data_IF_636211121476
#
_entry.id   IF_636211121476
#
_cell.length_a   1.000
_cell.length_b   1.000
_cell.length_c   1.000
_cell.angle_alpha   90.00
_cell.angle_beta   90.00
_cell.angle_gamma   90.00
#
_symmetry.space_group_name_H-M   'P 1'
#
loop_
_entity.id
_entity.type
_entity.pdbx_description
1 polymer ?
#
# COMPACT_ATOMS: atom_id res chain seq x y z
N UNK A 1 -45.43 5.06 26.76
CA UNK A 1 -44.38 3.75 26.30
C UNK A 1 -43.11 4.83 25.74
N UNK A 2 -42.45 4.03 26.25
CA UNK A 2 -41.41 4.78 26.27
C UNK A 2 -40.30 4.43 25.23
N UNK A 3 -39.20 5.22 24.59
CA UNK A 3 -38.43 5.69 23.33
C UNK A 3 -37.21 5.04 23.19
N UNK A 4 -36.98 4.62 21.74
CA UNK A 4 -35.71 3.98 21.17
C UNK A 4 -35.51 4.93 19.80
N UNK A 5 -34.94 6.51 20.18
CA UNK A 5 -34.04 7.02 19.27
C UNK A 5 -32.86 6.48 19.11
N UNK A 6 -32.14 5.47 18.39
CA UNK A 6 -31.31 4.90 18.08
C UNK A 6 -30.42 6.21 17.73
N UNK A 7 -29.77 6.57 18.00
CA UNK A 7 -28.18 7.43 18.29
C UNK A 7 -27.04 6.45 17.20
N UNK A 8 -26.92 6.46 16.10
CA UNK A 8 -26.13 6.34 15.21
C UNK A 8 -24.63 7.42 15.78
N UNK A 9 -23.66 6.68 16.77
CA UNK A 9 -22.23 7.45 16.81
C UNK A 9 -21.82 7.51 15.28
N UNK A 10 -21.36 9.11 15.45
CA UNK A 10 -20.54 9.26 14.21
C UNK A 10 -18.68 8.56 14.31
N UNK A 11 -19.55 7.63 13.80
CA UNK A 11 -17.78 6.78 13.62
C UNK A 11 -16.64 8.25 12.44
N UNK A 12 -16.04 8.67 13.77
CA UNK A 12 -14.90 9.45 12.90
C UNK A 12 -13.91 8.55 12.68
N UNK A 13 -13.26 8.54 11.56
CA UNK A 13 -11.89 8.21 11.61
C UNK A 13 -11.18 8.57 12.53
N UNK A 14 -9.90 7.99 12.66
CA UNK A 14 -8.95 9.20 13.57
C UNK A 14 -7.88 8.63 12.65
N UNK A 15 -6.36 9.63 12.59
CA UNK A 15 -5.20 9.32 11.97
C UNK A 15 -4.79 7.72 13.12
N UNK A 16 -3.72 7.34 12.74
CA UNK A 16 -3.24 6.22 13.57
C UNK A 16 -2.15 7.30 14.04
N UNK A 17 -1.54 7.45 15.26
CA UNK A 17 0.08 7.53 15.62
C UNK A 17 1.01 7.17 14.98
N UNK A 18 2.01 8.35 14.82
CA UNK A 18 2.97 7.32 14.03
C UNK A 18 3.73 5.85 14.82
N UNK A 19 3.81 6.34 16.18
CA UNK A 19 4.43 4.56 16.39
C UNK A 19 3.70 3.32 16.35
N UNK A 20 2.33 3.91 16.00
CA UNK A 20 1.59 2.48 16.09
C UNK A 20 1.27 2.35 14.55
N UNK A 21 1.29 3.69 13.73
CA UNK A 21 1.47 3.40 12.06
C UNK A 21 2.74 2.82 11.75
N UNK A 22 3.80 3.03 12.31
CA UNK A 22 5.12 2.20 11.78
C UNK A 22 5.09 0.64 12.59
N UNK A 23 4.54 0.62 13.34
CA UNK A 23 4.36 -0.99 14.30
C UNK A 23 3.57 -1.67 12.82
N UNK A 24 2.23 -1.26 12.30
CA UNK A 24 1.59 -1.81 11.59
C UNK A 24 2.23 -2.27 10.43
N UNK A 25 2.59 -1.02 9.89
CA UNK A 25 4.12 -1.47 8.86
C UNK A 25 4.86 -2.45 9.00
N UNK A 26 5.52 -2.31 10.21
CA UNK A 26 6.63 -3.31 10.50
C UNK A 26 5.79 -4.92 10.44
N UNK A 27 4.59 -4.87 11.07
CA UNK A 27 3.33 -6.34 11.11
C UNK A 27 3.15 -7.22 10.14
N UNK A 28 3.11 -6.56 8.81
CA UNK A 28 2.76 -7.12 7.28
C UNK A 28 3.55 -7.17 6.57
N UNK A 29 3.51 -8.39 5.67
CA UNK A 29 3.83 -8.37 4.56
C UNK A 29 3.58 -7.73 3.33
N UNK A 30 2.56 -7.64 3.68
CA UNK A 30 2.05 -7.40 1.69
C UNK A 30 1.29 -6.00 2.31
N UNK A 31 0.59 -5.10 1.09
CA UNK A 31 -0.25 -4.25 0.97
C UNK A 31 -1.72 -4.80 -0.21
N UNK A 32 -2.66 -4.86 0.29
CA UNK A 32 -3.35 -4.83 -0.86
C UNK A 32 -4.51 -3.61 -0.93
N UNK A 33 -4.43 -3.10 -2.57
CA UNK A 33 -4.32 -1.68 -2.72
C UNK A 33 -6.04 -1.87 -3.90
N UNK A 34 -7.52 -1.18 -3.39
CA UNK A 34 -7.84 -0.70 -4.53
C UNK A 34 -7.23 0.34 -5.41
N UNK A 35 -7.94 0.45 -6.76
CA UNK A 35 -6.98 1.01 -8.07
C UNK A 35 -7.84 2.27 -8.29
N UNK A 36 -8.64 1.93 -8.74
CA UNK A 36 -10.18 3.62 -8.77
C UNK A 36 -10.00 4.48 -7.74
N UNK A 37 -9.61 5.88 -7.78
CA UNK A 37 -10.15 6.60 -6.55
C UNK A 37 -8.99 6.12 -5.02
N UNK A 38 -8.48 5.36 -5.59
CA UNK A 38 -7.47 5.33 -4.18
C UNK A 38 -5.68 5.50 -5.27
N UNK A 39 -5.22 4.59 -6.07
CA UNK A 39 -4.27 4.87 -6.80
C UNK A 39 -4.74 6.62 -7.95
N UNK A 40 -5.49 6.55 -8.66
CA UNK A 40 -5.80 7.37 -9.26
C UNK A 40 -7.37 7.64 -10.20
N UNK A 41 -7.42 9.01 -9.99
CA UNK A 41 -8.95 9.32 -10.47
C UNK A 41 -9.36 9.67 -12.02
N UNK A 42 -9.59 8.84 -12.77
CA UNK A 42 -9.87 8.69 -14.06
C UNK A 42 -8.53 8.70 -14.64
N UNK A 43 -8.24 9.33 -15.30
CA UNK A 43 -6.74 9.26 -15.92
C UNK A 43 -5.51 10.14 -15.52
N UNK A 44 -5.61 10.38 -14.16
CA UNK A 44 -4.20 11.05 -13.53
C UNK A 44 -3.97 10.18 -12.16
N UNK A 45 -3.19 10.68 -11.88
CA UNK A 45 -2.59 9.89 -10.27
C UNK A 45 -2.99 10.45 -9.31
N UNK A 46 -3.77 10.19 -8.57
CA UNK A 46 -3.63 10.80 -7.34
C UNK A 46 -2.32 11.39 -6.36
N UNK A 47 -2.11 12.83 -5.78
CA UNK A 47 -1.25 13.13 -5.80
C UNK A 47 -0.77 12.51 -4.22
N UNK A 48 0.85 12.76 -4.27
CA UNK A 48 1.36 11.14 -3.25
C UNK A 48 1.74 9.97 -3.26
N UNK A 49 0.40 9.44 -4.32
CA UNK A 49 0.73 7.62 -4.14
C UNK A 49 1.93 7.29 -4.88
N UNK A 50 2.80 7.93 -5.83
CA UNK A 50 4.20 7.75 -6.56
C UNK A 50 4.82 7.82 -5.50
N UNK A 51 4.87 8.72 -4.48
CA UNK A 51 6.11 8.66 -3.08
C UNK A 51 5.59 7.26 -2.05
N UNK A 52 4.40 7.28 -2.24
CA UNK A 52 3.68 5.92 -0.92
C UNK A 52 4.15 4.87 -1.32
N UNK A 53 3.85 4.46 -2.78
CA UNK A 53 4.01 3.46 -3.19
C UNK A 53 5.43 2.88 -3.32
N UNK A 54 6.61 4.26 -3.47
CA UNK A 54 8.08 4.04 -3.23
C UNK A 54 8.22 3.87 -1.90
N UNK A 55 7.80 4.37 -0.55
CA UNK A 55 8.14 4.71 0.43
C UNK A 55 7.92 3.08 0.76
N UNK A 56 6.71 2.14 0.70
CA UNK A 56 6.64 0.95 1.11
C UNK A 56 7.39 -0.29 0.34
N UNK A 57 8.08 0.03 -0.99
CA UNK A 57 8.61 -0.61 -1.33
C UNK A 57 10.41 -0.54 -0.95
N UNK A 58 10.53 0.34 -1.00
CA UNK A 58 12.28 0.94 0.32
C UNK A 58 11.89 0.36 1.58
N UNK A 59 11.00 0.35 2.29
CA UNK A 59 10.90 -0.35 3.95
C UNK A 59 11.56 -1.42 3.62
N UNK A 60 12.44 -1.95 3.15
CA UNK A 60 13.32 -2.98 2.88
C UNK A 60 14.54 -3.08 2.68
N UNK A 61 14.93 -1.74 1.85
CA UNK A 61 16.46 -1.10 1.80
C UNK A 61 17.05 -0.51 2.65
N UNK A 62 16.95 -1.39 4.42
CA UNK A 62 17.50 -0.60 4.92
C UNK A 62 18.57 -1.27 5.40
N UNK A 63 20.25 -0.96 4.39
CA UNK A 63 21.34 -1.22 5.07
C UNK A 63 21.43 -0.37 6.36
N UNK A 64 20.99 -0.80 7.30
CA UNK A 64 21.81 -0.13 8.48
C UNK A 64 23.09 -0.49 9.25
N UNK A 65 23.96 -0.40 8.30
CA UNK A 65 25.61 -0.65 8.64
C UNK A 65 26.30 0.43 8.04
N UNK A 66 26.69 1.93 8.78
CA UNK A 66 27.94 2.24 8.62
C UNK A 66 29.02 2.17 9.38
N UNK A 67 28.67 0.28 10.09
CA UNK A 67 30.18 -0.17 10.96
C UNK A 67 30.40 -1.29 9.82
N UNK A 68 31.56 -0.97 9.32
CA UNK A 68 32.27 -2.04 9.23
C UNK A 68 33.35 -2.58 10.49
N UNK A 69 32.85 -3.94 10.18
CA UNK A 69 32.91 -5.36 11.06
C UNK A 69 32.27 -5.82 12.46
N UNK A 70 31.56 -6.87 11.78
CA UNK A 70 30.91 -8.03 12.43
C UNK A 70 29.38 -7.50 12.29
N UNK A 71 28.80 -8.38 11.78
CA UNK A 71 27.22 -9.24 11.50
C UNK A 71 27.82 -10.98 10.71
N UNK A 72 28.39 -11.31 11.35
CA UNK A 72 27.81 -12.82 11.02
C UNK A 72 26.38 -13.29 12.05
N UNK A 73 25.75 -13.64 11.36
CA UNK A 73 24.52 -14.40 12.08
C UNK A 73 23.49 -13.54 11.45
N UNK A 74 22.67 -14.26 10.43
CA UNK A 74 21.47 -14.07 9.81
C UNK A 74 21.24 -12.55 9.84
N UNK A 75 20.98 -11.91 9.27
CA UNK A 75 20.57 -10.69 8.40
C UNK A 75 19.39 -12.09 7.83
N UNK A 76 17.96 -11.69 7.96
CA UNK A 76 16.23 -12.05 7.70
C UNK A 76 16.40 -11.07 6.50
N UNK A 77 16.82 -11.76 5.49
CA UNK A 77 16.09 -11.26 3.97
C UNK A 77 14.58 -10.46 4.23
N UNK A 78 14.18 -9.60 5.17
CA UNK A 78 13.05 -9.28 4.64
C UNK A 78 12.65 -8.81 3.41
N UNK A 79 12.26 -9.64 2.41
CA UNK A 79 11.83 -8.85 1.21
C UNK A 79 10.98 -7.58 1.34
N UNK A 80 10.90 -6.52 0.04
CA UNK A 80 10.17 -5.68 0.25
C UNK A 80 8.57 -6.10 0.10
N UNK A 81 8.14 -4.88 0.94
CA UNK A 81 6.59 -5.35 1.22
C UNK A 81 5.82 -5.09 -0.03
N UNK A 82 5.32 -6.68 -0.04
CA UNK A 82 4.34 -6.95 -1.30
C UNK A 82 3.42 -6.23 -1.63
N UNK A 83 3.19 -5.39 -2.22
CA UNK A 83 2.38 -4.50 -3.01
C UNK A 83 1.65 -5.52 -4.07
N UNK A 84 -0.14 -5.37 -3.94
CA UNK A 84 -0.48 -6.37 -5.07
C UNK A 84 -2.21 -5.73 -5.22
N UNK A 85 -2.53 -4.91 -6.02
CA UNK A 85 -3.43 -4.03 -7.07
C UNK A 85 -4.44 -4.83 -6.99
N UNK A 86 -5.64 -4.77 -6.13
CA UNK A 86 -7.14 -4.94 -6.53
C UNK A 86 -7.95 -4.31 -7.26
N UNK A 87 -8.80 -4.52 -7.85
CA UNK A 87 -10.18 -3.97 -8.34
C UNK A 87 -11.64 -4.67 -8.81
N UNK A 88 -12.50 -4.31 -8.02
CA UNK A 88 -13.78 -4.86 -8.80
C UNK A 88 -14.50 -3.95 -10.11
N UNK A 89 -13.50 -3.83 -10.49
CA UNK A 89 -14.08 -3.13 -12.20
C UNK A 89 -13.67 -3.89 -13.07
N UNK A 90 -14.30 -4.79 -13.08
CA UNK A 90 -14.60 -5.91 -14.44
C UNK A 90 -14.29 -5.50 -15.67
N UNK A 91 -14.47 -4.23 -16.46
CA UNK A 91 -14.28 -3.63 -17.65
C UNK A 91 -12.66 -3.77 -18.30
N UNK A 92 -11.91 -4.02 -17.70
CA UNK A 92 -10.93 -4.23 -18.12
C UNK A 92 -9.79 -5.25 -17.26
N UNK A 93 -9.04 -5.76 -18.32
CA UNK A 93 -8.39 -7.04 -18.03
C UNK A 93 -6.80 -6.54 -17.22
N UNK A 94 -6.30 -7.50 -16.83
CA UNK A 94 -4.75 -7.16 -16.16
C UNK A 94 -3.52 -6.41 -16.67
N UNK A 95 -3.28 -6.82 -18.11
CA UNK A 95 -2.64 -6.32 -18.79
C UNK A 95 -2.81 -4.80 -19.34
N UNK A 96 -4.56 -4.51 -19.28
CA UNK A 96 -4.81 -3.33 -19.85
C UNK A 96 -4.46 -1.89 -18.25
N UNK A 97 -4.90 -2.65 -17.32
CA UNK A 97 -4.36 -2.22 -16.01
C UNK A 97 -2.78 -1.97 -15.92
N UNK A 98 -2.08 -3.24 -15.96
CA UNK A 98 -0.66 -2.69 -16.01
C UNK A 98 -0.02 -1.69 -16.67
N UNK A 99 -0.68 -1.47 -18.54
CA UNK A 99 -0.52 -0.52 -19.55
C UNK A 99 -0.63 1.02 -18.76
N UNK A 100 -1.65 1.15 -17.64
CA UNK A 100 -2.46 2.55 -17.03
C UNK A 100 -1.82 2.30 -16.39
N UNK A 101 -1.51 2.05 -15.17
CA UNK A 101 0.14 2.03 -14.34
C UNK A 101 1.37 2.38 -14.92
N UNK A 102 1.75 1.75 -16.20
CA UNK A 102 2.71 2.46 -16.56
C UNK A 102 2.77 3.70 -17.50
N UNK A 103 1.65 3.87 -18.12
CA UNK A 103 1.20 5.17 -18.72
C UNK A 103 1.44 6.38 -17.45
N UNK A 104 1.01 6.07 -16.37
CA UNK A 104 0.91 6.94 -15.63
C UNK A 104 2.68 7.05 -14.71
N UNK A 105 3.63 6.34 -15.48
CA UNK A 105 5.03 6.33 -14.65
C UNK A 105 5.34 5.44 -13.44
N UNK A 106 4.30 4.20 -12.90
CA UNK A 106 4.45 3.24 -11.89
C UNK A 106 4.75 1.95 -12.86
N UNK A 107 5.59 1.43 -12.71
CA UNK A 107 5.63 0.16 -12.89
C UNK A 107 4.87 -1.00 -12.17
N UNK A 108 4.09 -1.34 -12.59
CA UNK A 108 3.22 -2.88 -11.82
C UNK A 108 2.93 -4.18 -12.85
N UNK A 109 3.97 -5.11 -12.99
CA UNK A 109 3.69 -6.03 -13.23
C UNK A 109 2.56 -6.81 -13.26
N UNK A 110 1.59 -7.58 -14.38
CA UNK A 110 0.37 -8.15 -14.39
C UNK A 110 0.04 -9.35 -13.54
N UNK A 111 1.05 -10.00 -12.82
CA UNK A 111 1.23 -10.72 -12.04
C UNK A 111 0.54 -9.81 -10.43
N UNK A 112 0.91 -8.87 -10.17
CA UNK A 112 0.74 -7.69 -8.97
C UNK A 112 -1.11 -7.37 -9.01
N UNK A 113 -1.56 -7.71 -10.44
CA UNK A 113 -3.09 -7.10 -10.45
C UNK A 113 -3.96 -8.31 -10.35
N UNK A 114 -4.91 -8.12 -9.64
CA UNK A 114 -6.74 -8.85 -9.71
C UNK A 114 -7.93 -8.24 -9.51
N UNK A 115 -8.25 -9.21 -10.64
CA UNK A 115 -9.78 -8.61 -10.74
C UNK A 115 -10.66 -9.37 -9.91
#
# INVERSE_FOLDING_TARGET
MTTANGTKSPSTSQPLLPQAAQSLVDSVDAFLFDCDGVIWKGDKLIEGVPHALRALRSLSLVDRNQDSQLTNIVSVCRQGKKLVFVTNNSTKSRKQYSRKFTSLGVDVSEVRVFL
#
